data_IF_262013456875
#
_entry.id   IF_262013456875
#
_cell.length_a   1.000
_cell.length_b   1.000
_cell.length_c   1.000
_cell.angle_alpha   90.00
_cell.angle_beta   90.00
_cell.angle_gamma   90.00
#
_symmetry.space_group_name_H-M   'P 1'
#
loop_
_entity.id
_entity.type
_entity.pdbx_description
1 polymer ?
#
# COMPACT_ATOMS: atom_id res chain seq x y z
N UNK A 1 10.38 -10.69 -16.18
CA UNK A 1 9.09 -11.22 -14.94
C UNK A 1 9.15 -9.75 -14.28
N UNK A 2 7.64 -9.51 -14.19
CA UNK A 2 7.01 -8.33 -13.40
C UNK A 2 7.64 -8.45 -11.98
N UNK A 3 8.39 -7.84 -11.16
CA UNK A 3 9.03 -8.55 -9.99
C UNK A 3 7.80 -7.37 -8.95
N UNK A 4 6.60 -7.80 -8.72
CA UNK A 4 5.64 -7.27 -7.41
C UNK A 4 6.19 -7.36 -6.20
N UNK A 5 5.52 -6.60 -5.28
CA UNK A 5 6.35 -6.72 -4.11
C UNK A 5 5.03 -7.64 -3.15
N UNK A 6 5.64 -8.40 -2.57
CA UNK A 6 5.05 -9.85 -1.89
C UNK A 6 3.88 -8.99 -1.06
N UNK A 7 3.98 -7.79 -0.63
CA UNK A 7 2.93 -7.31 0.11
C UNK A 7 1.73 -6.90 -0.51
N UNK A 8 1.81 -6.72 -1.99
CA UNK A 8 1.33 -6.51 -2.82
C UNK A 8 -0.66 -7.42 -3.55
N UNK A 9 -0.18 -8.47 -2.38
CA UNK A 9 -1.20 -9.35 -2.72
C UNK A 9 -2.22 -9.37 -1.71
N UNK A 10 -3.76 -9.31 -2.14
CA UNK A 10 -4.93 -9.43 -1.61
C UNK A 10 -5.01 -10.72 -1.75
N UNK A 11 -5.12 -11.24 -0.34
CA UNK A 11 -6.22 -12.46 0.09
C UNK A 11 -7.92 -12.46 -0.35
N UNK A 12 -8.44 -11.10 0.23
CA UNK A 12 -10.21 -10.45 -0.04
C UNK A 12 -10.15 -10.12 -1.52
N UNK A 13 -9.39 -9.96 -2.34
CA UNK A 13 -9.45 -9.34 -3.72
C UNK A 13 -8.89 -10.08 -4.62
N UNK A 14 -9.53 -10.20 -5.89
CA UNK A 14 -8.81 -10.29 -7.23
C UNK A 14 -7.48 -9.94 -7.47
N UNK A 15 -6.50 -10.51 -7.73
CA UNK A 15 -5.11 -9.78 -8.36
C UNK A 15 -4.32 -9.89 -9.09
N UNK A 16 -5.34 -8.79 -10.01
CA UNK A 16 -4.79 -8.15 -11.45
C UNK A 16 -3.45 -7.80 -11.58
N UNK A 17 -2.68 -7.70 -12.52
CA UNK A 17 -1.17 -6.77 -12.82
C UNK A 17 -2.02 -5.54 -12.23
N UNK A 18 -2.37 -4.65 -12.92
CA UNK A 18 -3.01 -3.10 -12.58
C UNK A 18 -2.69 -3.06 -11.07
N UNK A 19 -3.36 -3.78 -10.27
CA UNK A 19 -3.42 -3.76 -9.30
C UNK A 19 -2.30 -3.89 -8.44
N UNK A 20 -1.37 -5.12 -8.55
CA UNK A 20 -0.46 -5.03 -8.01
C UNK A 20 0.55 -4.46 -7.90
N UNK A 21 0.64 -4.18 -9.37
CA UNK A 21 1.70 -2.45 -9.65
C UNK A 21 1.23 -0.97 -8.83
N UNK A 22 0.08 -1.10 -8.80
CA UNK A 22 -0.31 0.57 -7.71
C UNK A 22 -0.11 -0.05 -6.39
N UNK A 23 -0.29 -1.41 -5.96
CA UNK A 23 -0.59 -1.33 -4.44
C UNK A 23 1.28 -1.58 -4.45
N UNK A 24 1.93 -1.97 -5.10
CA UNK A 24 3.37 -2.04 -5.09
C UNK A 24 4.15 -0.88 -4.86
N UNK A 25 3.94 -0.09 -5.68
CA UNK A 25 4.18 1.50 -5.69
C UNK A 25 3.46 2.17 -4.53
N UNK A 26 2.52 2.23 -3.88
CA UNK A 26 2.41 2.48 -2.50
C UNK A 26 2.94 1.79 -1.40
N UNK A 27 3.22 0.71 -1.73
CA UNK A 27 4.38 0.04 -0.64
C UNK A 27 5.50 0.59 -0.01
N UNK A 28 6.16 1.01 -1.90
CA UNK A 28 7.43 1.36 -1.97
C UNK A 28 7.25 3.07 -1.27
N UNK A 29 6.45 3.87 -1.61
CA UNK A 29 6.25 5.00 -1.08
C UNK A 29 5.88 5.65 0.56
N UNK A 30 5.40 4.23 1.21
CA UNK A 30 5.65 4.01 2.57
C UNK A 30 7.02 3.74 3.13
N UNK A 31 7.43 2.53 2.63
CA UNK A 31 8.99 2.22 3.10
C UNK A 31 10.04 3.74 3.25
N UNK A 32 9.53 4.52 1.88
CA UNK A 32 10.37 5.53 1.69
C UNK A 32 9.76 7.00 2.79
N UNK A 33 8.45 7.17 3.28
CA UNK A 33 8.56 7.37 4.61
C UNK A 33 7.31 8.31 3.96
N UNK A 34 7.12 8.29 2.27
CA UNK A 34 5.94 9.22 1.89
C UNK A 34 4.19 8.41 2.67
N UNK A 35 3.65 8.84 3.57
CA UNK A 35 2.58 8.43 4.25
C UNK A 35 1.34 9.15 3.89
N UNK A 36 1.05 10.03 3.53
CA UNK A 36 0.04 10.77 3.35
C UNK A 36 -0.58 10.49 1.90
N UNK A 37 -1.98 10.28 1.77
CA UNK A 37 -2.97 9.90 0.81
C UNK A 37 -2.84 10.50 -0.38
N UNK A 38 -2.86 12.09 -0.09
CA UNK A 38 -2.94 12.70 -1.24
C UNK A 38 -1.33 12.63 -2.20
N UNK A 39 -0.23 13.00 -1.00
CA UNK A 39 0.84 12.79 -1.78
C UNK A 39 1.27 11.64 -2.45
N UNK A 40 1.04 10.35 -1.64
CA UNK A 40 0.69 8.69 -2.61
C UNK A 40 0.09 9.27 -3.95
N UNK A 41 -0.86 9.42 -4.12
CA UNK A 41 -1.88 9.74 -5.12
C UNK A 41 -1.48 10.74 -5.80
N UNK A 42 -0.65 11.30 -5.92
CA UNK A 42 -0.02 12.49 -6.83
C UNK A 42 1.03 11.31 -7.45
N UNK A 43 2.05 11.06 -6.69
CA UNK A 43 3.46 10.03 -7.08
C UNK A 43 3.33 9.06 -7.99
N UNK A 44 1.50 8.28 -7.41
CA UNK A 44 1.40 7.49 -8.51
C UNK A 44 0.25 7.66 -9.54
N UNK A 45 0.33 9.43 -9.73
CA UNK A 45 -0.74 9.67 -11.00
C UNK A 45 -2.17 9.10 -11.08
N UNK A 46 -2.77 8.82 -9.64
CA UNK A 46 -4.45 8.35 -9.55
C UNK A 46 -4.71 9.25 -9.12
N UNK A 47 -6.27 9.12 -9.12
CA UNK A 47 -7.70 9.98 -8.10
C UNK A 47 -7.04 9.36 -6.59
N UNK A 48 -7.07 10.93 -6.06
CA UNK A 48 -7.15 10.26 -4.25
C UNK A 48 -8.16 9.30 -4.05
N UNK A 49 -9.44 9.50 -4.21
CA UNK A 49 -10.61 8.48 -4.17
C UNK A 49 -9.94 6.76 -4.40
N UNK A 50 -9.54 6.80 -5.78
CA UNK A 50 -8.99 5.56 -6.25
C UNK A 50 -7.47 5.18 -5.42
N UNK A 51 -6.74 5.91 -5.08
CA UNK A 51 -5.36 5.47 -3.70
C UNK A 51 -6.64 5.39 -2.45
N UNK A 52 -7.33 6.04 -2.13
CA UNK A 52 -7.99 5.75 -0.84
C UNK A 52 -8.61 4.14 -0.88
N UNK A 53 -9.49 4.27 -1.88
CA UNK A 53 -9.93 2.92 -2.43
C UNK A 53 -8.81 1.39 -1.99
N UNK A 54 -7.65 1.43 -2.42
CA UNK A 54 -6.58 0.45 -2.75
C UNK A 54 -5.87 0.63 -0.62
N UNK A 55 -5.47 1.77 -0.78
CA UNK A 55 -5.36 1.61 0.83
C UNK A 55 -6.02 1.21 1.97
N UNK A 56 -7.28 1.01 2.21
CA UNK A 56 -8.40 0.60 2.77
C UNK A 56 -8.63 -0.95 2.21
N UNK A 57 -8.24 -1.10 0.84
CA UNK A 57 -8.59 -2.66 0.72
C UNK A 57 -6.97 -3.93 1.32
N UNK A 58 -5.80 -2.71 1.35
CA UNK A 58 -4.46 -3.21 1.91
C UNK A 58 -4.85 -3.23 3.31
N UNK A 59 -5.66 -2.28 3.96
CA UNK A 59 -5.73 -2.09 5.26
C UNK A 59 -6.66 -3.63 6.03
N UNK A 60 -7.69 -3.87 5.01
CA UNK A 60 -8.62 -4.96 5.66
C UNK A 60 -7.85 -6.00 5.71
N UNK A 61 -7.21 -6.22 4.46
CA UNK A 61 -5.91 -7.60 4.56
C UNK A 61 -4.75 -7.31 5.68
N UNK A 62 -4.75 -6.00 6.49
CA UNK A 62 -3.43 -5.94 7.24
C UNK A 62 -2.46 -5.56 7.35
N UNK A 63 -2.32 -5.17 5.81
CA UNK A 63 -0.53 -4.96 5.11
C UNK A 63 -0.32 -3.77 5.41
N UNK A 64 -1.39 -2.64 5.58
CA UNK A 64 -1.27 -1.27 5.88
C UNK A 64 -2.30 -1.22 7.34
N UNK A 65 -1.62 0.18 7.56
CA UNK A 65 -2.72 0.71 8.77
C UNK A 65 -3.04 2.29 8.31
N UNK A 66 -3.85 2.81 9.07
CA UNK A 66 -4.33 4.60 9.00
C UNK A 66 -3.79 4.77 10.12
N UNK A 67 -2.86 5.62 10.24
CA UNK A 67 -2.77 6.31 11.46
C UNK A 67 -3.17 7.66 11.59
N UNK A 68 -3.27 8.33 11.05
CA UNK A 68 -4.48 9.67 10.99
C UNK A 68 -5.53 9.37 10.22
N UNK A 69 -7.08 10.24 10.13
CA UNK A 69 -7.59 11.03 8.96
C UNK A 69 -8.07 12.01 8.94
N UNK A 70 -6.86 12.63 9.63
CA UNK A 70 -6.58 14.20 8.98
C UNK A 70 -4.94 14.58 9.27
N UNK A 71 -4.53 14.80 8.48
CA UNK A 71 -4.35 14.15 7.11
C UNK A 71 -3.75 12.72 6.95
N UNK A 72 -4.61 12.11 5.59
CA UNK A 72 -4.94 11.07 5.94
C UNK A 72 -3.31 9.78 5.44
N UNK A 73 -3.13 10.03 7.03
CA UNK A 73 -1.26 9.42 6.95
C UNK A 73 -1.48 7.82 7.26
N UNK A 74 -0.96 6.89 6.77
CA UNK A 74 -0.80 5.32 6.44
C UNK A 74 0.71 4.90 6.59
N UNK A 75 0.59 3.42 7.13
CA UNK A 75 2.24 2.89 7.32
C UNK A 75 1.98 1.52 6.90
N UNK A 76 2.96 0.89 6.65
CA UNK A 76 3.21 -0.55 6.41
C UNK A 76 3.41 -1.15 7.95
N UNK A 77 2.17 -2.26 7.73
CA UNK A 77 2.24 -3.22 9.29
C UNK A 77 3.07 -4.01 8.98
N UNK A 78 4.01 -4.65 9.86
CA UNK A 78 5.10 -5.86 10.77
C UNK A 78 4.39 -7.11 9.95
N UNK A 79 3.04 -7.09 9.68
CA UNK A 79 2.64 -8.60 9.67
C UNK A 79 3.07 -9.18 8.05
N UNK A 80 3.98 -9.74 8.09
CA UNK A 80 4.69 -10.66 6.85
C UNK A 80 6.13 -10.04 6.53
N UNK A 81 6.41 -9.25 7.91
CA UNK A 81 8.08 -9.32 8.05
C UNK A 81 8.23 -10.32 9.08
N UNK A 82 8.49 -11.51 7.91
CA UNK A 82 9.96 -12.12 8.72
C UNK A 82 11.44 -11.43 8.51
N UNK A 83 11.68 -10.63 9.39
CA UNK A 83 13.34 -10.08 9.29
C UNK A 83 13.87 -11.63 9.57
N UNK A 84 14.18 -11.96 8.44
CA UNK A 84 15.49 -12.91 8.86
C UNK A 84 16.85 -12.10 9.80
N UNK A 85 16.38 -12.28 11.09
CA UNK A 85 17.18 -11.72 12.20
C UNK A 85 18.37 -12.79 11.61
N UNK A 86 19.60 -11.95 11.77
CA UNK A 86 21.00 -12.76 11.59
C UNK A 86 21.20 -13.77 12.59
#
# INVERSE_FOLDING_TARGET
MDRYDAKSYLVTTRNVKKGLRTRSRIIELLRIGISDANTISEAIGRSYSATLKQLRKMERDGIVVRVSRRPSTWRITGKGQQELAP
#
